data_IF_879042217413
#
_entry.id   IF_879042217413
#
_cell.length_a   1.000
_cell.length_b   1.000
_cell.length_c   1.000
_cell.angle_alpha   90.00
_cell.angle_beta   90.00
_cell.angle_gamma   90.00
#
_symmetry.space_group_name_H-M   'P 1'
#
loop_
_entity.id
_entity.type
_entity.pdbx_description
1 polymer ?
#
# COMPACT_ATOMS: atom_id res chain seq x y z
N UNK A 1 7.34 45.42 23.55
CA UNK A 1 7.06 43.86 23.81
C UNK A 1 5.50 43.19 23.35
N UNK A 2 5.00 43.61 22.51
CA UNK A 2 3.51 43.34 21.59
C UNK A 2 3.44 42.64 20.59
N UNK A 3 4.57 42.80 19.39
CA UNK A 3 3.87 41.75 18.51
C UNK A 3 4.47 40.47 18.71
N UNK A 4 4.76 39.55 19.62
CA UNK A 4 5.23 38.72 20.48
C UNK A 4 4.33 37.75 20.35
N UNK A 5 3.18 38.74 21.33
CA UNK A 5 1.94 37.96 21.29
C UNK A 5 0.80 38.43 20.70
N UNK A 6 0.83 38.48 19.33
CA UNK A 6 -0.12 38.63 18.59
C UNK A 6 0.57 37.45 17.72
N UNK A 7 1.33 36.74 17.58
CA UNK A 7 2.04 35.89 16.63
C UNK A 7 1.41 34.28 17.59
N UNK A 8 1.28 34.31 18.54
CA UNK A 8 1.15 33.09 19.73
C UNK A 8 -0.28 33.19 19.24
N UNK A 9 -1.29 34.45 19.56
CA UNK A 9 -2.86 33.65 19.08
C UNK A 9 -3.49 33.56 17.79
N UNK A 10 -2.65 34.12 17.15
CA UNK A 10 -2.57 33.99 15.73
C UNK A 10 -2.86 32.19 15.49
N UNK A 11 -1.74 32.01 16.15
CA UNK A 11 -1.14 30.44 15.85
C UNK A 11 -2.06 29.91 16.52
N UNK A 12 -2.79 30.09 18.08
CA UNK A 12 -3.60 29.55 18.83
C UNK A 12 -5.48 29.42 18.06
N UNK A 13 -5.91 30.69 17.23
CA UNK A 13 -6.80 31.14 17.02
C UNK A 13 -7.02 30.02 15.08
N UNK A 14 -5.91 29.53 14.38
CA UNK A 14 -5.30 29.28 13.27
C UNK A 14 -5.68 27.35 14.10
N UNK A 15 -5.83 26.77 14.69
CA UNK A 15 -5.53 25.59 15.06
C UNK A 15 -7.51 25.26 15.49
N UNK A 16 -8.34 25.71 14.35
CA UNK A 16 -9.26 25.55 13.70
C UNK A 16 -9.67 24.54 12.63
N UNK A 17 -9.59 22.58 13.58
CA UNK A 17 -10.34 21.28 12.84
C UNK A 17 -9.93 21.40 11.49
N UNK A 18 -9.00 20.43 11.66
CA UNK A 18 -9.18 19.61 10.64
C UNK A 18 -10.36 18.48 10.97
N UNK A 19 -11.77 18.78 10.54
CA UNK A 19 -12.25 17.69 10.44
C UNK A 19 -12.10 15.99 9.92
N UNK A 20 -11.74 15.68 10.68
CA UNK A 20 -11.04 14.18 10.79
C UNK A 20 -12.48 13.41 9.85
N UNK A 21 -12.21 13.68 8.52
CA UNK A 21 -13.23 12.90 7.82
C UNK A 21 -12.77 11.84 7.18
N UNK A 22 -13.49 10.75 8.05
CA UNK A 22 -12.96 9.24 8.07
C UNK A 22 -13.31 7.98 6.65
N UNK A 23 -13.76 8.83 6.22
CA UNK A 23 -14.69 8.26 4.82
C UNK A 23 -13.35 8.45 3.87
N UNK A 24 -12.37 9.75 3.06
CA UNK A 24 -11.70 9.35 2.25
C UNK A 24 -10.04 9.22 2.75
N UNK A 25 -10.08 8.48 3.94
CA UNK A 25 -9.23 7.99 4.57
C UNK A 25 -8.98 6.77 4.72
N UNK A 26 -10.40 5.94 4.54
CA UNK A 26 -10.80 4.34 4.40
C UNK A 26 -10.44 4.27 2.73
N UNK A 27 -10.92 5.29 1.78
CA UNK A 27 -11.14 5.39 0.63
C UNK A 27 -9.58 4.97 0.04
N UNK A 28 -9.09 5.69 0.55
CA UNK A 28 -7.30 5.76 0.42
C UNK A 28 -6.74 4.81 0.47
N UNK A 29 -7.09 4.36 2.02
CA UNK A 29 -5.77 3.26 2.11
C UNK A 29 -7.13 1.84 1.40
N UNK A 30 -8.11 1.76 1.06
CA UNK A 30 -8.52 0.52 0.25
C UNK A 30 -8.03 0.60 -1.26
N UNK A 31 -7.93 1.76 -1.81
CA UNK A 31 -7.04 2.00 -3.40
C UNK A 31 -5.91 1.86 -3.35
N UNK A 32 -5.13 1.97 -2.03
CA UNK A 32 -3.58 1.66 -2.53
C UNK A 32 -3.72 -0.12 -2.13
N UNK A 33 -4.46 -0.40 -1.31
CA UNK A 33 -4.97 -2.11 -1.17
C UNK A 33 -4.92 -2.77 -2.58
N UNK A 34 -6.01 -2.40 -2.91
CA UNK A 34 -6.31 -3.11 -4.13
C UNK A 34 -5.28 -2.28 -5.40
N UNK A 35 -4.36 -1.44 -5.47
CA UNK A 35 -3.12 -1.27 -6.63
C UNK A 35 -1.97 -2.43 -6.16
N UNK A 36 -2.01 -2.38 -4.54
CA UNK A 36 -0.98 -2.93 -4.26
C UNK A 36 -1.14 -4.71 -4.60
N UNK A 37 -2.49 -5.41 -4.30
CA UNK A 37 -2.65 -6.44 -4.53
C UNK A 37 -2.38 -6.38 -6.19
N UNK A 38 -3.16 -6.13 -7.00
CA UNK A 38 -3.04 -6.41 -8.79
C UNK A 38 -1.89 -6.38 -9.09
N UNK A 39 -0.90 -5.46 -8.58
CA UNK A 39 0.55 -5.55 -8.89
C UNK A 39 1.40 -6.63 -8.40
N UNK A 40 0.81 -7.17 -7.28
CA UNK A 40 1.68 -8.17 -6.29
C UNK A 40 1.08 -10.31 -7.59
N UNK A 41 -0.31 -10.07 -7.65
CA UNK A 41 -1.18 -10.90 -7.81
C UNK A 41 -0.20 -11.44 -8.72
N UNK A 42 0.33 -10.86 -10.73
CA UNK A 42 0.53 -11.56 -11.43
C UNK A 42 2.32 -12.13 -10.91
N UNK A 43 2.46 -11.76 -10.08
CA UNK A 43 4.16 -12.32 -9.08
C UNK A 43 3.44 -13.32 -8.41
N UNK A 44 2.71 -13.82 -7.76
CA UNK A 44 2.16 -14.97 -6.95
C UNK A 44 1.93 -15.56 -7.77
N UNK A 45 1.45 -15.38 -8.85
CA UNK A 45 0.58 -16.69 -10.49
C UNK A 45 2.00 -17.17 -10.72
N UNK A 46 3.26 -16.45 -10.89
CA UNK A 46 4.68 -16.48 -11.44
C UNK A 46 4.99 -17.80 -10.53
N UNK A 47 5.04 -17.47 -9.02
CA UNK A 47 5.53 -18.45 -8.18
C UNK A 47 4.38 -19.78 -8.16
N UNK A 48 3.67 -19.58 -8.26
CA UNK A 48 2.20 -20.68 -8.08
C UNK A 48 2.34 -21.51 -9.05
N UNK A 49 3.05 -21.16 -10.55
CA UNK A 49 2.89 -21.85 -11.64
C UNK A 49 4.36 -22.82 -11.58
N UNK A 50 5.22 -22.23 -10.71
CA UNK A 50 6.88 -22.52 -10.82
C UNK A 50 6.63 -23.24 -9.49
N UNK A 51 5.54 -23.57 -8.66
CA UNK A 51 5.87 -24.32 -7.54
C UNK A 51 4.97 -25.26 -8.23
N UNK A 52 3.64 -25.08 -8.75
CA UNK A 52 3.28 -26.19 -9.27
C UNK A 52 3.04 -27.40 -10.12
N UNK A 53 4.45 -26.70 -10.57
CA UNK A 53 5.00 -28.04 -11.85
C UNK A 53 4.86 -29.44 -10.66
N UNK A 54 4.25 -30.40 -11.66
CA UNK A 54 4.50 -31.38 -12.36
C UNK A 54 5.93 -32.07 -11.95
N UNK A 55 6.42 -32.67 -10.80
CA UNK A 55 7.39 -33.95 -10.89
C UNK A 55 7.41 -34.78 -11.82
N UNK A 56 7.92 -34.91 -12.48
CA UNK A 56 7.55 -36.09 -13.28
C UNK A 56 7.97 -37.53 -12.54
N UNK A 57 7.60 -38.41 -12.72
CA UNK A 57 8.06 -39.64 -12.06
C UNK A 57 9.16 -40.24 -12.13
N UNK A 58 10.34 -40.01 -12.68
CA UNK A 58 11.85 -40.07 -13.25
C UNK A 58 12.80 -38.29 -11.94
N UNK A 59 11.95 -37.92 -11.15
CA UNK A 59 12.67 -37.10 -10.43
C UNK A 59 13.32 -35.84 -11.30
N UNK A 60 13.19 -35.51 -11.50
CA UNK A 60 13.65 -34.69 -13.15
C UNK A 60 12.55 -33.43 -13.03
N UNK A 61 13.55 -32.17 -12.84
CA UNK A 61 12.56 -30.84 -13.11
C UNK A 61 12.22 -30.68 -14.83
N UNK A 62 10.95 -31.10 -15.54
CA UNK A 62 10.64 -30.71 -16.18
C UNK A 62 11.34 -28.94 -17.34
N UNK A 63 12.10 -28.65 -16.74
CA UNK A 63 12.32 -27.03 -17.42
C UNK A 63 13.99 -27.22 -17.21
N UNK A 64 14.77 -27.68 -18.16
CA UNK A 64 15.82 -26.89 -18.26
C UNK A 64 15.74 -26.01 -19.48
N UNK A 65 15.64 -25.15 -19.06
CA UNK A 65 16.17 -23.69 -19.95
C UNK A 65 16.41 -24.23 -21.09
N UNK A 66 16.62 -23.03 -21.91
CA UNK A 66 17.12 -23.39 -23.78
C UNK A 66 18.89 -22.43 -23.13
#
# INVERSE_FOLDING_TARGET
MNGARSWILEDYIGMGGQEFSYVPKIMNGGLAGIVGVTCVFPIDLVKTRLQNQPILANGEVQYKGM
#
